data_IF_661055449206
#
_entry.id   IF_661055449206
#
_cell.length_a   1.000
_cell.length_b   1.000
_cell.length_c   1.000
_cell.angle_alpha   90.00
_cell.angle_beta   90.00
_cell.angle_gamma   90.00
#
_symmetry.space_group_name_H-M   'P 1'
#
loop_
_entity.id
_entity.type
_entity.pdbx_description
1 polymer ?
#
# COMPACT_ATOMS: atom_id res chain seq x y z
N UNK A 1 17.17 13.94 -6.23
CA UNK A 1 17.82 14.62 -5.85
C UNK A 1 18.76 13.26 -4.94
N UNK A 2 20.11 13.98 -4.68
CA UNK A 2 21.23 12.75 -4.28
C UNK A 2 21.36 13.18 -3.31
N UNK A 3 21.09 12.33 -1.69
CA UNK A 3 21.16 12.60 -0.13
C UNK A 3 21.92 11.44 0.21
N UNK A 4 22.74 11.53 1.14
CA UNK A 4 23.20 10.79 2.06
C UNK A 4 22.75 10.42 3.12
N UNK A 5 22.34 9.03 3.34
CA UNK A 5 21.74 8.34 4.49
C UNK A 5 21.92 7.52 5.36
N UNK A 6 22.15 7.72 6.46
CA UNK A 6 22.55 6.47 7.06
C UNK A 6 21.53 5.32 7.40
N UNK A 7 21.53 4.02 6.78
CA UNK A 7 20.12 3.11 7.31
C UNK A 7 20.98 1.89 7.26
N UNK A 8 20.31 1.17 8.32
CA UNK A 8 21.28 -0.51 8.37
C UNK A 8 20.98 -1.13 7.24
N UNK A 9 22.30 -1.55 6.91
CA UNK A 9 22.33 -2.29 5.76
C UNK A 9 21.90 -3.64 5.82
N UNK A 10 21.54 -4.62 6.96
CA UNK A 10 20.70 -5.83 7.50
C UNK A 10 19.17 -5.42 7.08
N UNK A 11 18.78 -4.29 7.30
CA UNK A 11 17.39 -4.38 6.57
C UNK A 11 17.55 -4.17 5.29
N UNK A 12 18.01 -3.00 5.18
CA UNK A 12 18.30 -3.17 3.15
C UNK A 12 18.75 -4.29 2.69
N UNK A 13 19.53 -5.52 2.83
CA UNK A 13 19.53 -6.63 2.33
C UNK A 13 18.38 -7.61 2.65
N UNK A 14 17.73 -7.44 3.59
CA UNK A 14 16.45 -8.18 3.74
C UNK A 14 15.34 -7.81 3.14
N UNK A 15 14.83 -6.43 3.05
CA UNK A 15 14.12 -5.93 1.96
C UNK A 15 14.31 -5.97 0.43
N UNK A 16 15.85 -6.08 0.08
CA UNK A 16 16.37 -6.87 -1.03
C UNK A 16 15.88 -7.92 -1.37
N UNK A 17 16.59 -8.97 -0.56
CA UNK A 17 15.89 -10.57 -0.45
C UNK A 17 14.07 -10.71 -0.50
N UNK A 18 13.76 -9.94 -0.43
CA UNK A 18 12.27 -10.07 0.14
C UNK A 18 11.42 -9.49 -1.01
N UNK A 19 11.90 -8.62 -1.62
CA UNK A 19 11.16 -7.69 -2.66
C UNK A 19 11.78 -7.92 -4.29
N UNK A 20 13.09 -8.68 -4.30
CA UNK A 20 13.82 -9.41 -5.54
C UNK A 20 14.03 -7.57 -5.74
N UNK A 21 14.30 -6.46 -5.21
CA UNK A 21 15.00 -5.29 -5.82
C UNK A 21 16.01 -4.97 -5.43
N UNK A 22 17.28 -4.81 -6.51
CA UNK A 22 18.51 -4.65 -6.53
C UNK A 22 18.71 -3.57 -5.73
N UNK A 23 18.19 -2.55 -6.37
CA UNK A 23 18.72 -0.86 -6.29
C UNK A 23 18.29 -0.47 -5.07
N UNK A 24 19.40 0.25 -4.35
CA UNK A 24 18.78 0.91 -2.87
C UNK A 24 18.20 2.10 -2.83
N UNK A 25 17.98 2.73 -3.74
CA UNK A 25 17.41 4.20 -3.98
C UNK A 25 15.77 3.34 -4.27
N UNK A 26 15.74 2.64 -5.47
CA UNK A 26 14.32 2.16 -5.58
C UNK A 26 13.33 1.28 -4.61
N UNK A 27 14.80 0.97 -3.65
CA UNK A 27 14.35 -0.07 -2.55
C UNK A 27 13.83 1.20 -1.70
N UNK A 28 14.15 1.71 -0.88
CA UNK A 28 13.98 3.11 -0.04
C UNK A 28 12.39 3.76 -0.81
N UNK A 29 12.56 4.12 -2.13
CA UNK A 29 11.36 5.07 -2.76
C UNK A 29 10.17 4.05 -2.25
N UNK A 30 10.30 2.68 -2.93
CA UNK A 30 8.89 1.65 -2.18
C UNK A 30 9.04 1.79 -1.21
N UNK A 31 9.83 1.49 0.14
CA UNK A 31 9.30 1.77 1.19
C UNK A 31 8.52 2.94 1.95
N UNK A 32 8.82 4.09 1.34
CA UNK A 32 8.19 5.29 1.43
C UNK A 32 6.56 5.08 0.69
N UNK A 33 6.55 4.69 -0.70
CA UNK A 33 5.05 4.47 -1.35
C UNK A 33 4.63 3.85 -0.41
N UNK A 34 4.86 2.58 0.26
CA UNK A 34 4.65 1.34 0.85
C UNK A 34 3.62 2.20 2.01
N UNK A 35 4.71 3.03 3.04
CA UNK A 35 3.91 3.48 4.16
C UNK A 35 3.03 4.74 3.84
N UNK A 36 3.06 5.05 2.95
CA UNK A 36 1.99 5.97 1.96
C UNK A 36 0.79 5.59 2.03
N UNK A 37 1.03 4.24 1.07
CA UNK A 37 -0.16 3.36 0.80
C UNK A 37 -0.69 2.51 2.08
N UNK A 38 -0.06 2.64 3.26
CA UNK A 38 -0.86 2.07 4.45
C UNK A 38 -1.49 3.05 4.95
N UNK A 39 -1.34 4.42 5.55
CA UNK A 39 -1.73 5.14 5.79
C UNK A 39 -2.78 5.98 4.80
N UNK A 40 -2.96 5.65 3.47
CA UNK A 40 -3.73 6.24 2.65
C UNK A 40 -4.87 5.25 3.06
N UNK A 41 -4.84 3.38 3.12
CA UNK A 41 -5.49 2.62 3.27
C UNK A 41 -6.38 2.60 4.80
N UNK A 42 -5.46 3.11 5.61
CA UNK A 42 -6.44 3.55 7.17
C UNK A 42 -7.53 4.55 6.47
N UNK A 43 -6.74 5.99 6.49
CA UNK A 43 -7.83 6.69 6.27
C UNK A 43 -9.21 6.45 5.37
N UNK A 44 -9.29 5.57 4.29
CA UNK A 44 -10.10 5.39 3.38
C UNK A 44 -11.06 4.47 4.34
N UNK A 45 -10.71 3.91 4.97
CA UNK A 45 -11.09 2.69 5.79
C UNK A 45 -12.08 3.25 7.14
N UNK A 46 -11.47 4.13 7.29
CA UNK A 46 -12.19 5.71 8.62
C UNK A 46 -13.42 6.67 7.68
N UNK A 47 -13.07 6.54 6.17
CA UNK A 47 -13.86 7.61 5.80
C UNK A 47 -15.48 6.49 5.48
N UNK A 48 -15.29 5.16 5.62
CA UNK A 48 -16.60 4.37 5.43
C UNK A 48 -17.73 4.18 6.01
N UNK A 49 -18.94 4.71 5.02
CA UNK A 49 -20.08 5.04 5.99
C UNK A 49 -20.26 6.41 6.25
N UNK A 50 -19.38 7.01 5.90
CA UNK A 50 -18.99 8.51 6.62
C UNK A 50 -20.00 9.44 5.41
N UNK A 51 -20.52 8.94 4.20
CA UNK A 51 -21.06 9.81 3.31
C UNK A 51 -22.58 9.69 3.25
N UNK A 52 -23.62 10.85 4.12
CA UNK A 52 -24.68 10.31 3.99
C UNK A 52 -25.46 10.41 3.01
N UNK A 53 -25.66 10.57 1.78
CA UNK A 53 -26.52 10.63 0.54
C UNK A 53 -26.08 8.84 -0.01
N UNK A 54 -24.87 8.15 0.83
CA UNK A 54 -24.81 6.75 -0.10
C UNK A 54 -25.97 5.99 0.03
N UNK A 55 -26.43 5.08 -1.39
CA UNK A 55 -27.26 4.58 -0.81
C UNK A 55 -26.75 3.10 -1.53
N UNK A 56 -27.32 2.41 -0.82
CA UNK A 56 -26.83 0.62 -0.91
C UNK A 56 -26.66 -0.01 -2.71
N UNK A 57 -25.61 -0.17 -3.09
CA UNK A 57 -25.43 -0.74 -4.42
C UNK A 57 -26.03 -1.98 -4.53
N UNK A 58 -26.60 -2.23 -5.18
CA UNK A 58 -27.10 -3.81 -5.99
C UNK A 58 -26.12 -4.55 -5.63
N UNK A 59 -26.07 -5.64 -5.07
CA UNK A 59 -25.36 -6.76 -4.83
C UNK A 59 -25.50 -7.43 -6.41
N UNK A 60 -24.08 -7.38 -7.39
CA UNK A 60 -24.88 -8.67 -8.66
C UNK A 60 -24.96 -9.88 -7.99
N UNK A 61 -25.76 -10.69 -7.85
CA UNK A 61 -26.22 -11.82 -7.80
C UNK A 61 -25.91 -12.68 -8.72
N UNK A 62 -24.94 -13.75 -8.59
CA UNK A 62 -25.02 -14.58 -10.08
C UNK A 62 -26.44 -15.23 -9.81
N UNK A 63 -26.99 -15.49 -11.38
CA UNK A 63 -28.69 -16.13 -11.66
C UNK A 63 -28.22 -17.78 -11.46
N UNK A 64 -28.81 -18.42 -10.10
CA UNK A 64 -29.36 -20.03 -10.09
C UNK A 64 -29.17 -20.76 -11.51
N UNK A 65 -28.40 -21.90 -11.64
CA UNK A 65 -28.71 -22.54 -12.48
C UNK A 65 -29.78 -23.54 -11.94
N UNK A 66 -31.21 -23.83 -12.91
CA UNK A 66 -31.93 -24.22 -12.94
C UNK A 66 -31.35 -25.76 -13.01
#
# INVERSE_FOLDING_TARGET
MRTTLNIDDALLHRAARLTGVKEKTSLVRLGLEALIARQSARRLAELGGTEKGLRSVRRRRAVKAA
#
